data_IF_625442144334
#
_entry.id   IF_625442144334
#
_cell.length_a   1.000
_cell.length_b   1.000
_cell.length_c   1.000
_cell.angle_alpha   90.00
_cell.angle_beta   90.00
_cell.angle_gamma   90.00
#
_symmetry.space_group_name_H-M   'P 1'
#
loop_
_entity.id
_entity.type
_entity.pdbx_description
1 polymer ?
#
# COMPACT_ATOMS: atom_id res chain seq x y z
N UNK A 1 8.42 -16.93 -5.02
CA UNK A 1 9.65 -16.38 -5.59
C UNK A 1 10.87 -16.94 -4.98
N UNK A 2 11.45 -16.13 -4.16
CA UNK A 2 12.52 -16.23 -3.25
C UNK A 2 12.80 -17.82 -2.86
N UNK A 3 12.10 -18.54 -2.33
CA UNK A 3 12.41 -19.98 -1.89
C UNK A 3 12.71 -20.20 -3.37
N UNK A 4 12.06 -20.39 -4.28
CA UNK A 4 12.30 -21.32 -5.45
C UNK A 4 13.64 -21.30 -6.10
N UNK A 5 14.09 -19.81 -6.00
CA UNK A 5 15.64 -19.27 -6.16
C UNK A 5 16.47 -19.70 -5.43
N UNK A 6 16.39 -19.88 -3.98
CA UNK A 6 16.98 -20.35 -2.75
C UNK A 6 17.29 -21.69 -2.87
N UNK A 7 16.30 -22.43 -3.25
CA UNK A 7 16.38 -24.11 -3.40
C UNK A 7 17.30 -24.77 -4.65
N UNK A 8 17.10 -23.82 -5.66
CA UNK A 8 17.60 -23.95 -7.18
C UNK A 8 19.06 -24.02 -6.87
N UNK A 9 19.91 -25.13 -7.57
CA UNK A 9 21.17 -24.72 -7.90
C UNK A 9 21.90 -24.51 -9.05
N UNK A 10 22.89 -24.22 -9.35
CA UNK A 10 23.44 -23.62 -10.82
C UNK A 10 22.96 -24.35 -11.63
N UNK A 11 22.60 -23.93 -12.89
CA UNK A 11 21.70 -24.21 -14.14
C UNK A 11 20.32 -24.96 -13.90
N UNK A 12 20.04 -24.88 -12.59
CA UNK A 12 18.79 -25.06 -12.54
C UNK A 12 17.32 -24.59 -13.10
N UNK A 13 16.48 -24.74 -13.49
CA UNK A 13 14.99 -23.85 -13.79
C UNK A 13 14.46 -23.76 -12.82
N UNK A 14 13.60 -22.57 -12.33
CA UNK A 14 12.46 -22.45 -11.62
C UNK A 14 11.47 -21.94 -12.58
N UNK A 15 10.14 -23.04 -12.35
CA UNK A 15 9.31 -23.24 -12.54
C UNK A 15 8.38 -21.05 -12.60
N UNK A 16 7.62 -20.89 -13.63
CA UNK A 16 6.38 -19.49 -13.48
C UNK A 16 5.16 -20.28 -14.15
N UNK A 17 3.66 -20.13 -13.47
CA UNK A 17 2.62 -20.26 -14.07
C UNK A 17 2.62 -19.10 -14.95
N UNK A 18 1.86 -19.49 -16.43
CA UNK A 18 1.69 -18.66 -17.45
C UNK A 18 2.92 -18.09 -18.14
N UNK A 19 2.48 -17.33 -18.93
CA UNK A 19 4.25 -16.70 -19.74
C UNK A 19 4.46 -15.45 -18.37
N UNK A 20 4.66 -15.53 -17.31
CA UNK A 20 5.22 -14.72 -15.98
C UNK A 20 4.63 -13.62 -16.33
N UNK A 21 3.40 -13.09 -17.38
CA UNK A 21 2.89 -11.64 -17.68
C UNK A 21 2.18 -10.75 -16.32
N UNK A 22 1.76 -12.16 -15.79
CA UNK A 22 0.84 -11.62 -14.42
C UNK A 22 1.49 -10.63 -13.48
N UNK A 23 0.56 -9.66 -12.99
CA UNK A 23 1.10 -8.55 -12.55
C UNK A 23 1.10 -8.21 -11.22
N UNK A 24 1.51 -7.93 -9.92
CA UNK A 24 1.46 -8.32 -8.65
C UNK A 24 1.99 -6.92 -8.16
N UNK A 25 1.57 -6.37 -7.05
CA UNK A 25 1.85 -5.19 -6.34
C UNK A 25 2.59 -5.61 -4.98
N UNK A 26 3.56 -5.44 -4.57
CA UNK A 26 4.44 -6.17 -3.70
C UNK A 26 4.68 -4.52 -2.94
N UNK A 27 4.74 -4.56 -1.60
CA UNK A 27 5.05 -3.61 -0.80
C UNK A 27 5.79 -4.57 0.36
N UNK A 28 7.25 -3.28 0.85
CA UNK A 28 7.67 -3.62 1.55
C UNK A 28 6.98 -3.94 3.11
N UNK A 29 7.64 -4.44 3.95
CA UNK A 29 7.32 -4.90 5.23
C UNK A 29 6.67 -3.44 5.85
N UNK A 30 7.90 -2.49 6.10
CA UNK A 30 7.60 -1.40 6.95
C UNK A 30 6.32 -0.37 6.48
N UNK A 31 6.28 -0.61 5.32
CA UNK A 31 5.34 0.40 4.39
C UNK A 31 4.27 -0.38 5.13
N UNK A 32 4.13 -1.46 5.17
CA UNK A 32 2.59 -2.26 5.29
C UNK A 32 2.24 -1.93 6.70
N UNK A 33 3.68 -2.08 7.71
CA UNK A 33 3.11 -1.95 9.01
C UNK A 33 2.67 -0.13 9.13
N UNK A 34 3.38 0.57 8.60
CA UNK A 34 3.04 2.20 8.76
C UNK A 34 1.63 2.31 8.41
N UNK A 35 1.43 1.76 7.22
CA UNK A 35 -0.11 1.97 6.30
C UNK A 35 -1.32 1.05 7.36
N UNK A 36 -0.66 0.40 7.69
CA UNK A 36 -2.20 -1.02 9.14
C UNK A 36 -2.13 0.54 9.99
N UNK A 37 -0.65 0.96 10.58
CA UNK A 37 -1.10 1.91 12.18
C UNK A 37 -1.87 2.89 11.61
N UNK A 38 -1.54 3.92 10.45
CA UNK A 38 -2.46 5.00 9.98
C UNK A 38 -3.72 4.66 9.79
N UNK A 39 -4.18 3.66 9.39
CA UNK A 39 -6.19 3.14 8.99
C UNK A 39 -6.47 3.08 10.32
N UNK A 40 -5.74 2.42 11.08
CA UNK A 40 -6.26 2.46 12.68
C UNK A 40 -6.45 3.54 13.21
N UNK A 41 -5.98 5.20 13.08
CA UNK A 41 -6.29 6.44 13.48
C UNK A 41 -6.75 7.27 12.16
N UNK A 42 -7.86 6.74 11.19
CA UNK A 42 -8.29 7.21 10.16
C UNK A 42 -9.71 7.30 10.50
N UNK A 43 -10.09 7.57 9.67
CA UNK A 43 -12.03 7.77 9.93
C UNK A 43 -12.62 7.24 8.49
N UNK A 44 -11.51 6.22 8.15
CA UNK A 44 -12.14 5.55 6.82
C UNK A 44 -13.07 4.54 7.21
N UNK A 45 -14.27 4.35 6.69
CA UNK A 45 -15.46 3.52 6.83
C UNK A 45 -15.12 2.53 5.64
N UNK A 46 -15.01 1.69 5.65
CA UNK A 46 -15.67 -0.03 4.76
C UNK A 46 -14.23 -0.46 4.34
N UNK A 47 -14.04 -1.74 3.12
CA UNK A 47 -12.82 -2.20 3.14
C UNK A 47 -12.04 -0.99 2.16
N UNK A 48 -10.95 -1.00 2.46
CA UNK A 48 -9.62 -0.30 1.77
C UNK A 48 -8.62 -1.20 1.69
N UNK A 49 -8.00 -1.22 0.08
CA UNK A 49 -6.98 -2.05 -0.28
C UNK A 49 -5.79 -0.99 -0.09
N UNK A 50 -4.96 -1.80 1.01
CA UNK A 50 -3.55 -1.45 1.74
C UNK A 50 -2.55 -2.09 0.17
N UNK A 51 -1.37 -1.24 -0.48
CA UNK A 51 -0.16 -1.98 -0.98
C UNK A 51 0.00 -0.42 -1.35
N UNK A 52 1.64 -0.81 -2.24
CA UNK A 52 2.47 0.05 -2.32
C UNK A 52 2.47 0.86 -4.00
N UNK A 53 3.12 1.35 -4.68
CA UNK A 53 3.22 2.26 -5.96
C UNK A 53 3.86 1.16 -7.03
N UNK A 54 4.48 0.26 -6.83
CA UNK A 54 5.09 -0.81 -7.46
C UNK A 54 4.46 -2.10 -8.13
N UNK A 55 4.21 -1.79 -8.97
CA UNK A 55 3.37 -2.91 -9.76
C UNK A 55 4.28 -3.77 -10.94
N UNK A 56 4.69 -5.08 -10.63
CA UNK A 56 5.92 -6.01 -11.50
C UNK A 56 4.98 -7.05 -11.67
N UNK A 57 5.84 -7.66 -13.10
CA UNK A 57 5.44 -8.60 -13.29
C UNK A 57 5.80 -10.06 -13.03
N UNK A 58 5.37 -11.14 -12.69
CA UNK A 58 6.21 -12.40 -11.65
C UNK A 58 7.64 -12.62 -12.30
N UNK A 59 7.77 -12.40 -14.52
CA UNK A 59 8.63 -12.42 -14.98
C UNK A 59 9.94 -11.88 -14.24
N UNK A 60 9.32 -10.40 -14.10
CA UNK A 60 10.68 -9.36 -13.67
C UNK A 60 10.78 -10.03 -12.16
N UNK A 61 10.12 -10.18 -11.25
CA UNK A 61 10.50 -10.44 -9.65
C UNK A 61 11.04 -11.84 -9.70
N UNK A 62 10.98 -12.87 -10.75
CA UNK A 62 11.74 -14.13 -10.98
C UNK A 62 13.27 -13.55 -11.20
N UNK A 63 13.77 -12.70 -12.06
CA UNK A 63 14.63 -12.12 -12.74
C UNK A 63 15.33 -11.38 -11.80
N UNK A 64 14.50 -10.35 -10.86
CA UNK A 64 15.18 -10.29 -10.21
C UNK A 64 16.25 -10.44 -8.84
N UNK A 65 15.02 -11.28 -8.58
CA UNK A 65 15.28 -12.45 -7.59
C UNK A 65 16.95 -13.42 -8.10
N UNK A 66 16.62 -13.85 -9.01
CA UNK A 66 17.90 -14.56 -9.33
C UNK A 66 19.02 -13.73 -9.22
N UNK A 67 18.96 -12.43 -10.39
CA UNK A 67 20.03 -11.58 -10.27
C UNK A 67 20.70 -11.17 -8.77
N UNK A 68 19.83 -10.70 -7.55
CA UNK A 68 20.39 -10.70 -6.02
C UNK A 68 21.11 -12.01 -5.47
N UNK A 69 20.28 -13.39 -6.10
CA UNK A 69 20.99 -14.22 -5.48
C UNK A 69 22.47 -14.34 -6.11
N UNK A 70 22.59 -14.23 -7.38
CA UNK A 70 24.22 -14.43 -7.99
C UNK A 70 24.16 -16.15 -8.33
N UNK A 71 22.93 -16.55 -8.31
CA UNK A 71 23.27 -18.15 -8.83
C UNK A 71 23.03 -17.55 -10.61
N UNK A 72 22.97 -19.15 -11.23
CA UNK A 72 22.62 -18.90 -12.64
C UNK A 72 21.48 -20.04 -12.92
N UNK A 73 20.60 -19.52 -12.51
CA UNK A 73 18.95 -20.18 -12.51
C UNK A 73 18.10 -19.90 -13.42
N UNK A 74 17.78 -20.60 -14.83
CA UNK A 74 17.09 -20.56 -15.45
C UNK A 74 14.89 -20.18 -15.22
N UNK A 75 14.25 -19.68 -16.24
CA UNK A 75 13.20 -19.59 -15.74
C UNK A 75 12.40 -20.61 -17.18
N UNK A 76 11.77 -21.26 -16.50
CA UNK A 76 10.65 -21.83 -17.31
C UNK A 76 9.01 -21.96 -17.12
N UNK A 77 8.60 -21.44 -17.99
CA UNK A 77 7.31 -21.20 -18.60
C UNK A 77 6.58 -22.64 -18.72
N UNK A 78 5.24 -22.89 -17.44
CA UNK A 78 4.79 -24.14 -17.34
C UNK A 78 2.83 -23.40 -17.61
N UNK A 79 2.23 -24.40 -17.51
CA UNK A 79 0.87 -24.13 -17.53
C UNK A 79 0.65 -24.12 -16.06
N UNK A 80 -0.58 -23.39 -16.08
CA UNK A 80 -1.04 -23.25 -14.21
C UNK A 80 -1.61 -21.75 -14.38
N UNK A 81 -2.54 -22.15 -13.28
CA UNK A 81 -3.51 -20.72 -12.59
C UNK A 81 -2.55 -19.73 -12.39
N UNK A 82 -3.09 -18.46 -13.38
CA UNK A 82 -2.33 -16.91 -13.34
C UNK A 82 -3.34 -16.09 -12.23
N UNK A 83 -4.23 -16.71 -11.67
CA UNK A 83 -4.82 -15.91 -11.04
C UNK A 83 -5.29 -14.39 -11.49
N UNK A 84 -5.91 -13.47 -10.66
CA UNK A 84 -6.31 -11.84 -10.52
C UNK A 84 -4.99 -11.14 -10.93
N UNK A 85 -4.98 -10.28 -11.14
CA UNK A 85 -3.97 -9.61 -11.38
C UNK A 85 -4.06 -8.20 -10.52
N UNK A 86 -3.04 -7.34 -9.72
CA UNK A 86 -3.38 -6.67 -8.49
C UNK A 86 -4.25 -5.44 -9.49
N UNK A 87 -5.12 -5.43 -8.11
CA UNK A 87 -5.73 -4.00 -8.39
C UNK A 87 -5.45 -2.62 -7.70
N UNK A 88 -5.84 -1.76 -8.05
CA UNK A 88 -5.42 -0.38 -7.73
C UNK A 88 -5.30 -0.85 -6.06
N UNK A 89 -4.55 -0.54 -5.53
CA UNK A 89 -4.10 0.06 -4.21
C UNK A 89 -4.70 1.06 -4.08
N UNK A 90 -5.16 1.63 -2.54
CA UNK A 90 -5.11 3.29 -2.56
C UNK A 90 -4.25 3.50 -1.44
N UNK A 91 -2.81 3.92 -2.16
CA UNK A 91 -2.09 4.78 -1.36
C UNK A 91 -1.94 6.08 -1.90
N UNK A 92 -2.95 6.84 -1.65
CA UNK A 92 -2.78 8.16 -1.11
C UNK A 92 -2.82 8.12 0.41
N UNK A 93 -1.59 8.11 0.74
CA UNK A 93 -1.10 7.78 2.43
C UNK A 93 -1.90 9.41 2.57
N UNK A 94 -2.72 9.34 4.21
CA UNK A 94 -3.48 10.05 4.82
C UNK A 94 -2.55 11.62 4.36
N UNK A 95 -2.92 12.17 3.66
CA UNK A 95 -2.53 13.88 3.92
C UNK A 95 -2.66 14.32 5.28
N UNK A 96 -2.19 14.04 6.17
CA UNK A 96 -2.08 14.60 7.12
C UNK A 96 -3.51 15.81 7.35
N UNK A 97 -3.73 15.46 8.73
CA UNK A 97 -4.98 16.94 8.82
C UNK A 97 -4.80 18.34 7.77
N UNK A 98 -5.31 18.68 6.61
CA UNK A 98 -5.16 19.71 6.39
C UNK A 98 -5.33 20.94 7.02
N UNK A 99 -3.98 21.59 7.56
CA UNK A 99 -4.24 23.20 8.35
C UNK A 99 -5.14 23.69 7.56
N UNK A 100 -6.70 24.08 7.80
CA UNK A 100 -7.24 25.03 7.72
C UNK A 100 -8.53 24.66 7.06
N UNK A 101 -9.29 23.45 6.80
CA UNK A 101 -10.57 22.93 6.62
C UNK A 101 -11.06 23.70 7.99
N UNK A 102 -11.90 25.22 8.01
CA UNK A 102 -12.09 25.63 9.38
C UNK A 102 -13.63 24.58 9.48
N UNK A 103 -13.35 24.24 10.70
CA UNK A 103 -14.47 24.16 11.33
C UNK A 103 -15.35 25.39 12.06
N UNK A 104 -15.33 26.23 11.50
CA UNK A 104 -16.37 27.43 12.40
C UNK A 104 -16.84 27.03 14.00
N UNK A 105 -16.20 27.02 14.50
CA UNK A 105 -16.45 27.39 15.71
C UNK A 105 -17.47 29.12 15.85
N UNK A 106 -19.07 28.35 15.81
CA UNK A 106 -19.58 29.19 16.29
C UNK A 106 -18.66 29.80 17.93
N UNK A 107 -18.74 31.20 17.83
CA UNK A 107 -18.28 31.57 18.79
C UNK A 107 -19.59 32.03 20.09
N UNK A 108 -18.79 31.68 21.20
CA UNK A 108 -19.81 31.99 22.22
C UNK A 108 -19.61 33.20 22.24
N UNK A 109 -20.33 34.24 22.61
CA UNK A 109 -20.36 35.95 22.41
C UNK A 109 -19.69 36.21 24.12
N UNK A 110 -18.88 36.84 24.27
CA UNK A 110 -18.19 37.67 25.26
C UNK A 110 -18.91 38.03 26.11
N UNK A 111 -19.40 38.13 27.59
CA UNK A 111 -19.70 38.58 28.47
C UNK A 111 -18.83 40.17 28.18
N UNK A 112 -19.80 41.45 28.23
CA UNK A 112 -19.48 42.63 28.31
C UNK A 112 -20.12 43.69 28.47
N UNK A 113 -20.20 43.71 29.72
CA UNK A 113 -20.29 45.35 30.85
C UNK A 113 -21.52 45.65 30.67
N UNK A 114 -22.25 46.03 31.91
CA UNK A 114 -23.41 46.63 32.24
C UNK A 114 -23.70 48.11 31.57
N UNK A 115 -24.55 48.88 31.29
CA UNK A 115 -25.24 50.38 31.01
C UNK A 115 -26.75 50.02 31.92
N UNK A 116 -26.62 50.26 33.40
CA UNK A 116 -28.23 51.40 33.86
C UNK A 116 -29.43 51.23 33.00
N UNK A 117 -30.08 51.82 33.97
CA UNK A 117 -31.78 51.28 34.22
C UNK A 117 -32.63 52.78 33.32
N UNK A 118 -34.07 52.62 33.22
CA UNK A 118 -35.01 52.45 33.78
C UNK A 118 -35.95 51.91 34.36
N UNK A 119 -36.88 51.11 35.43
CA UNK A 119 -37.84 50.37 35.62
C UNK A 119 -39.17 51.41 35.59
N UNK A 120 -40.23 50.85 34.84
CA UNK A 120 -41.52 51.18 34.53
C UNK A 120 -42.30 50.05 34.48
#
# INVERSE_FOLDING_TARGET
MCRKVAQAQDGDNIEVWGDGGAVRNFTYVDDMVEAIYLLTQSDLEGAVNLGGEEYVTVAKLAQTVIEISGKDVGIEYVEGPVGVAALRAVAKFLQGPQPGAGLGGQGEPARGDRADAPLG
#
